data_IF_928751496173
#
_entry.id   IF_928751496173
#
_cell.length_a   1.000
_cell.length_b   1.000
_cell.length_c   1.000
_cell.angle_alpha   90.00
_cell.angle_beta   90.00
_cell.angle_gamma   90.00
#
_symmetry.space_group_name_H-M   'P 1'
#
loop_
_entity.id
_entity.type
_entity.pdbx_description
1 polymer ?
#
# COMPACT_ATOMS: atom_id res chain seq x y z
N UNK A 1 -0.51 -3.66 13.56
CA UNK A 1 -0.47 -3.06 12.73
C UNK A 1 -2.14 -2.35 12.57
N UNK A 2 -2.90 -3.16 12.05
CA UNK A 2 -4.42 -3.44 11.54
C UNK A 2 -5.15 -2.26 13.17
N UNK A 3 -4.59 -3.20 13.78
CA UNK A 3 -5.43 -2.43 15.42
C UNK A 3 -4.66 -0.93 15.73
N UNK A 4 -3.92 -0.40 15.09
CA UNK A 4 -3.16 0.82 15.33
C UNK A 4 -3.44 1.96 14.63
N UNK A 5 -4.48 1.12 13.27
CA UNK A 5 -4.89 2.79 12.32
C UNK A 5 -6.44 2.66 12.38
N UNK A 6 -6.85 1.80 13.48
CA UNK A 6 -8.24 1.84 13.75
C UNK A 6 -9.28 1.14 12.17
N UNK A 7 -8.53 0.10 11.21
CA UNK A 7 -9.50 -0.32 10.24
C UNK A 7 -9.86 -1.62 10.17
N UNK A 8 -10.47 -2.30 10.19
CA UNK A 8 -11.30 -3.67 10.32
C UNK A 8 -11.90 -4.12 8.92
N UNK A 9 -12.02 -4.84 8.39
CA UNK A 9 -12.51 -5.23 7.72
C UNK A 9 -13.69 -5.29 7.89
N UNK A 10 -15.03 -4.87 6.69
CA UNK A 10 -16.18 -5.04 6.74
C UNK A 10 -16.90 -5.49 5.58
N UNK A 11 -18.15 -6.20 5.86
CA UNK A 11 -19.06 -7.27 5.55
C UNK A 11 -18.98 -7.28 3.46
N UNK A 12 -18.78 -5.95 3.54
CA UNK A 12 -18.77 -5.31 1.88
C UNK A 12 -17.75 -5.17 1.54
N UNK A 13 -16.93 -5.60 2.35
CA UNK A 13 -15.47 -5.37 1.35
C UNK A 13 -15.16 -6.54 0.33
N UNK A 14 -14.14 -5.67 -0.74
CA UNK A 14 -14.14 -6.72 -1.34
C UNK A 14 -12.54 -7.73 -1.10
N UNK A 15 -12.64 -9.49 -1.45
CA UNK A 15 -11.45 -10.15 -1.25
C UNK A 15 -11.09 -10.16 -2.15
N UNK A 16 -9.49 -10.11 -2.37
CA UNK A 16 -9.11 -10.51 -3.67
C UNK A 16 -7.89 -11.45 -3.00
N UNK A 17 -7.33 -11.95 -4.41
CA UNK A 17 -6.52 -13.24 -4.15
C UNK A 17 -5.19 -12.46 -4.97
N UNK A 18 -3.94 -12.38 -3.87
CA UNK A 18 -2.64 -11.97 -4.71
C UNK A 18 -1.65 -12.99 -4.82
N UNK A 19 -0.72 -12.96 -5.72
CA UNK A 19 0.45 -13.57 -5.49
C UNK A 19 1.42 -12.89 -5.50
N UNK A 20 2.71 -13.11 -5.00
CA UNK A 20 3.95 -13.12 -4.48
C UNK A 20 5.18 -14.45 -4.37
N UNK A 21 6.47 -13.74 -3.60
CA UNK A 21 7.29 -14.79 -3.63
C UNK A 21 6.64 -16.35 -2.52
N UNK A 22 6.09 -15.60 -1.58
CA UNK A 22 5.32 -16.72 -0.55
C UNK A 22 4.25 -17.56 -0.90
N UNK A 23 3.58 -17.60 -2.47
CA UNK A 23 2.54 -18.26 -3.00
C UNK A 23 1.33 -17.09 -3.61
N UNK A 24 -0.28 -17.57 -2.40
CA UNK A 24 -0.88 -17.24 -2.96
C UNK A 24 -1.39 -16.63 -1.07
N UNK A 25 -1.73 -15.13 -1.07
CA UNK A 25 -2.32 -14.56 -0.02
C UNK A 25 -3.59 -13.67 -0.19
N UNK A 26 -4.35 -14.05 0.80
CA UNK A 26 -5.79 -12.92 0.74
C UNK A 26 -5.47 -12.15 1.42
N UNK A 27 -6.57 -10.83 0.49
CA UNK A 27 -6.35 -9.62 0.88
C UNK A 27 -7.50 -9.13 0.91
N UNK A 28 -8.16 -8.41 2.13
CA UNK A 28 -9.23 -7.00 2.04
C UNK A 28 -8.92 -6.12 1.35
N UNK A 29 -9.70 -5.37 0.41
CA UNK A 29 -9.75 -3.68 -0.32
C UNK A 29 -10.09 -3.17 0.20
N UNK A 30 -9.98 -1.73 1.06
CA UNK A 30 -10.54 -0.63 1.27
C UNK A 30 -10.47 0.23 0.48
N UNK A 31 -11.23 1.43 0.63
CA UNK A 31 -10.96 2.70 -0.24
C UNK A 31 -10.57 3.85 1.13
N UNK A 32 -9.12 4.71 0.59
CA UNK A 32 -9.06 5.49 1.83
C UNK A 32 -9.01 6.85 1.37
N UNK A 33 -9.52 7.84 2.18
CA UNK A 33 -9.42 9.20 1.56
C UNK A 33 -8.29 9.89 1.07
N UNK A 34 -7.23 9.44 1.88
CA UNK A 34 -6.12 10.34 1.40
C UNK A 34 -5.08 9.23 1.91
N UNK A 35 -3.95 9.11 0.87
CA UNK A 35 -2.74 8.53 1.26
C UNK A 35 -1.31 9.52 1.12
N UNK A 36 -0.95 9.42 2.15
CA UNK A 36 0.39 10.05 2.16
C UNK A 36 1.44 9.46 2.10
N UNK A 37 2.82 9.86 1.54
CA UNK A 37 4.36 9.27 1.57
C UNK A 37 5.53 9.98 1.17
N UNK A 38 5.89 10.48 2.11
CA UNK A 38 6.50 11.94 2.25
C UNK A 38 6.42 13.15 1.69
N UNK A 39 6.25 13.41 0.87
CA UNK A 39 5.88 14.85 0.08
C UNK A 39 4.91 14.43 -0.75
N UNK A 40 4.91 13.34 -1.05
CA UNK A 40 3.27 12.71 -1.87
C UNK A 40 2.35 12.79 -1.64
N UNK A 41 1.17 12.94 -2.25
CA UNK A 41 -0.22 12.67 -1.87
C UNK A 41 -1.05 11.81 -2.90
N UNK A 42 -1.74 11.11 -2.70
CA UNK A 42 -3.42 11.27 -3.67
C UNK A 42 -4.43 10.52 -2.96
N UNK A 43 -5.92 11.48 -3.45
CA UNK A 43 -6.73 11.12 -2.66
C UNK A 43 -7.64 10.12 -3.66
N UNK A 44 -8.35 9.29 -2.61
CA UNK A 44 -9.38 8.16 -3.11
C UNK A 44 -8.31 6.89 -3.66
N UNK A 45 -7.64 6.71 -3.09
CA UNK A 45 -6.99 5.05 -3.27
C UNK A 45 -7.12 3.84 -2.68
N UNK A 46 -7.06 3.27 -2.94
CA UNK A 46 -7.56 1.44 -2.92
C UNK A 46 -5.81 1.13 -1.96
N UNK A 47 -6.29 0.50 -0.74
CA UNK A 47 -5.22 -0.15 -0.40
C UNK A 47 -6.03 -1.44 -0.23
N UNK A 48 -4.52 -2.10 -0.18
CA UNK A 48 -5.12 -3.77 0.05
C UNK A 48 -4.61 -3.92 1.18
N UNK A 49 -5.06 -4.76 2.54
CA UNK A 49 -4.82 -5.35 3.60
C UNK A 49 -5.33 -6.93 3.83
N UNK A 50 -3.53 -7.75 4.67
CA UNK A 50 -3.22 -8.98 4.48
C UNK A 50 -1.94 -8.95 6.01
N UNK A 51 -1.60 -10.30 5.70
CA UNK A 51 -0.99 -10.77 6.24
C UNK A 51 0.42 -10.66 5.52
N UNK A 52 1.82 -9.84 6.31
CA UNK A 52 2.88 -9.58 5.60
C UNK A 52 4.17 -10.39 6.22
N UNK A 53 4.11 -11.52 5.78
CA UNK A 53 4.96 -12.48 6.70
C UNK A 53 5.85 -12.94 5.74
N UNK A 54 6.91 -12.29 5.35
CA UNK A 54 7.73 -12.57 4.57
C UNK A 54 9.17 -13.03 5.00
N UNK A 55 9.15 -13.74 6.56
CA UNK A 55 10.67 -13.62 7.32
C UNK A 55 11.31 -12.48 7.57
N UNK A 56 11.02 -11.22 7.00
CA UNK A 56 11.82 -10.08 7.35
C UNK A 56 10.87 -8.86 7.77
N UNK A 57 10.77 -7.96 8.67
CA UNK A 57 10.02 -6.93 8.87
C UNK A 57 9.88 -5.47 7.60
N UNK A 58 8.73 -6.28 7.53
CA UNK A 58 8.11 -5.01 6.38
C UNK A 58 6.65 -3.82 6.77
N UNK A 59 6.61 -3.13 6.56
CA UNK A 59 5.88 -1.95 7.59
C UNK A 59 4.38 -1.97 6.27
N UNK A 60 5.08 -2.21 5.37
CA UNK A 60 3.85 -2.07 4.34
C UNK A 60 4.77 -2.01 2.80
N UNK A 61 3.46 -2.77 1.62
CA UNK A 61 3.84 -2.53 0.42
C UNK A 61 3.60 -1.41 -0.67
N UNK A 62 4.33 -0.42 -0.94
CA UNK A 62 4.00 0.62 -2.14
C UNK A 62 3.88 0.32 -3.22
N UNK A 63 2.56 -0.06 -4.14
CA UNK A 63 2.23 -0.35 -5.30
C UNK A 63 2.90 0.77 -6.58
N UNK A 64 2.63 -0.05 -7.53
CA UNK A 64 3.43 1.08 -8.97
C UNK A 64 2.17 1.87 -8.97
N UNK A 65 0.76 1.48 -8.67
CA UNK A 65 -0.13 2.55 -8.50
C UNK A 65 -0.50 3.80 -8.29
N UNK A 66 -0.05 3.60 -6.49
CA UNK A 66 0.23 4.61 -6.20
C UNK A 66 1.83 6.06 -6.78
N UNK A 67 2.56 4.88 -7.50
CA UNK A 67 4.12 5.74 -7.93
C UNK A 67 3.62 6.05 -9.23
N UNK A 68 2.65 5.59 -9.88
CA UNK A 68 1.86 6.22 -11.32
C UNK A 68 1.06 7.32 -10.93
N UNK A 69 0.22 6.96 -10.20
CA UNK A 69 -1.01 8.01 -9.85
C UNK A 69 -0.21 9.78 -9.34
N UNK A 70 1.16 9.48 -8.30
CA UNK A 70 1.75 10.52 -7.88
C UNK A 70 2.71 11.39 -9.14
N UNK A 71 2.75 10.60 -9.82
CA UNK A 71 4.11 10.96 -10.99
C UNK A 71 5.60 10.81 -10.15
N UNK A 72 5.55 9.62 -9.06
CA UNK A 72 6.94 9.82 -8.15
C UNK A 72 7.64 9.54 -8.94
N UNK A 73 8.84 10.39 -8.91
CA UNK A 73 10.75 9.73 -8.96
C UNK A 73 10.99 8.93 -8.00
N UNK A 74 11.93 7.40 -8.34
CA UNK A 74 12.41 6.62 -7.62
C UNK A 74 14.52 7.53 -7.45
N UNK A 75 14.46 8.08 -6.53
CA UNK A 75 15.77 8.50 -6.42
C UNK A 75 16.52 7.30 -5.47
N UNK A 76 17.09 6.49 -6.28
CA UNK A 76 17.95 5.14 -5.41
C UNK A 76 19.41 5.63 -4.78
N UNK A 77 19.42 6.66 -4.91
CA UNK A 77 21.07 7.23 -4.05
C UNK A 77 20.44 7.81 -3.20
N UNK A 78 19.60 8.84 -2.51
CA UNK A 78 18.70 8.82 -1.83
C UNK A 78 17.99 8.00 -0.78
N UNK A 79 17.52 7.20 -1.74
CA UNK A 79 16.63 6.26 -1.37
C UNK A 79 15.47 6.78 -0.84
N UNK A 80 14.52 7.75 -1.65
CA UNK A 80 13.46 8.52 -1.58
C UNK A 80 12.39 9.05 -2.78
N UNK A 81 11.53 8.57 -2.30
CA UNK A 81 10.35 9.26 -3.98
C UNK A 81 10.51 11.08 -3.74
N UNK A 82 10.25 11.35 -4.66
CA UNK A 82 10.24 12.56 -4.91
C UNK A 82 9.29 13.11 -6.14
N UNK A 83 8.89 14.30 -5.83
CA UNK A 83 7.34 14.74 -7.06
C UNK A 83 8.27 15.00 -8.00
N UNK A 84 7.58 14.61 -9.49
CA UNK A 84 7.68 14.93 -10.61
C UNK A 84 7.47 16.96 -11.20
N UNK A 85 8.75 17.06 -11.41
CA UNK A 85 8.90 18.29 -11.77
C UNK A 85 7.68 19.09 -12.53
#
# INVERSE_FOLDING_TARGET
MLASIDISPLPDDEVHRIRGVGGFEYVFAKRIELLRVGDLSTKDFDIELGQLDYGYRINGILGADFLVKTNAIIDFDARKLIPAR
#
